data_IF_528549099645
#
_entry.id   IF_528549099645
#
_cell.length_a   1.000
_cell.length_b   1.000
_cell.length_c   1.000
_cell.angle_alpha   90.00
_cell.angle_beta   90.00
_cell.angle_gamma   90.00
#
_symmetry.space_group_name_H-M   'P 1'
#
loop_
_entity.id
_entity.type
_entity.pdbx_description
1 polymer ?
#
# COMPACT_ATOMS: atom_id res chain seq x y z
N UNK A 1 12.07 -25.04 53.84
CA UNK A 1 11.58 -25.34 52.13
C UNK A 1 13.03 -24.15 51.57
N UNK A 2 13.64 -24.87 50.10
CA UNK A 2 15.11 -23.90 50.14
C UNK A 2 14.68 -23.39 48.75
N UNK A 3 14.62 -22.08 49.25
CA UNK A 3 14.42 -20.57 48.65
C UNK A 3 14.90 -20.79 47.08
N UNK A 4 16.54 -20.96 47.47
CA UNK A 4 17.70 -21.54 46.18
C UNK A 4 17.07 -22.03 45.01
N UNK A 5 16.41 -23.15 45.26
CA UNK A 5 16.07 -24.09 43.95
C UNK A 5 14.87 -23.44 43.10
N UNK A 6 13.97 -21.99 43.55
CA UNK A 6 12.68 -21.06 43.14
C UNK A 6 13.24 -20.33 42.67
N UNK A 7 14.68 -19.48 42.91
CA UNK A 7 15.26 -18.53 41.91
C UNK A 7 15.37 -18.43 40.53
N UNK A 8 15.72 -19.25 39.92
CA UNK A 8 15.69 -19.55 38.39
C UNK A 8 14.37 -19.53 37.96
N UNK A 9 13.23 -19.87 38.61
CA UNK A 9 11.72 -20.23 38.18
C UNK A 9 11.22 -18.89 38.40
N UNK A 10 11.47 -17.80 39.84
CA UNK A 10 11.27 -16.45 39.30
C UNK A 10 12.00 -15.79 38.53
N UNK A 11 13.09 -15.83 38.15
CA UNK A 11 13.68 -14.96 37.37
C UNK A 11 13.10 -15.25 36.03
N UNK A 12 13.17 -16.28 35.05
CA UNK A 12 11.86 -16.72 34.19
C UNK A 12 10.93 -15.98 34.02
N UNK A 13 9.73 -16.61 35.21
CA UNK A 13 8.63 -15.52 35.11
C UNK A 13 8.79 -13.81 35.17
N UNK A 14 9.71 -13.45 35.74
CA UNK A 14 9.96 -11.99 35.65
C UNK A 14 10.65 -12.25 34.06
N UNK A 15 11.46 -12.64 33.65
CA UNK A 15 11.60 -11.78 32.06
C UNK A 15 10.67 -12.11 31.36
N UNK A 16 9.66 -13.29 31.73
CA UNK A 16 8.41 -13.57 30.73
C UNK A 16 7.44 -12.36 31.05
N UNK A 17 6.85 -11.79 32.15
CA UNK A 17 6.32 -10.64 32.63
C UNK A 17 6.63 -9.23 31.86
N UNK A 18 8.39 -8.71 32.24
CA UNK A 18 8.63 -8.26 31.65
C UNK A 18 8.90 -8.12 29.89
N UNK A 19 8.96 -9.14 29.28
CA UNK A 19 8.80 -9.33 27.86
C UNK A 19 7.29 -8.65 27.29
N UNK A 20 6.30 -9.68 28.27
CA UNK A 20 4.66 -9.26 27.73
C UNK A 20 3.96 -7.88 28.02
N UNK A 21 4.76 -7.34 28.86
CA UNK A 21 4.36 -6.46 30.10
C UNK A 21 5.39 -4.93 29.13
N UNK A 22 6.32 -5.35 28.01
CA UNK A 22 6.60 -4.15 27.58
C UNK A 22 5.93 -2.75 26.67
N UNK A 23 6.48 -1.74 27.26
CA UNK A 23 5.68 -0.65 27.08
C UNK A 23 5.69 -0.18 25.48
N UNK A 24 4.76 0.62 24.66
CA UNK A 24 4.91 0.45 23.09
C UNK A 24 6.00 1.46 22.91
N UNK A 25 6.16 2.57 24.07
CA UNK A 25 7.46 3.51 23.59
C UNK A 25 9.28 2.63 23.37
N UNK A 26 9.33 1.20 23.83
CA UNK A 26 10.20 0.55 23.25
C UNK A 26 10.31 0.67 21.53
N UNK A 27 8.82 0.97 21.20
CA UNK A 27 9.48 1.37 19.53
C UNK A 27 10.20 2.11 19.13
N UNK A 28 10.63 2.87 19.83
CA UNK A 28 11.73 4.33 19.28
C UNK A 28 13.27 3.41 19.78
N UNK A 29 13.62 2.38 20.34
CA UNK A 29 14.57 1.63 20.21
C UNK A 29 14.63 1.31 19.03
N UNK A 30 14.00 0.79 18.36
CA UNK A 30 14.22 0.05 16.95
C UNK A 30 14.37 1.43 15.77
N UNK A 31 15.00 1.29 14.98
CA UNK A 31 16.10 2.19 13.74
C UNK A 31 14.72 2.68 12.61
N UNK A 32 13.97 3.88 13.08
CA UNK A 32 12.66 4.38 12.59
C UNK A 32 14.11 5.09 11.19
N UNK A 33 12.72 5.26 10.41
CA UNK A 33 13.33 5.55 9.20
C UNK A 33 13.66 7.60 9.44
N UNK A 34 14.42 8.42 9.29
CA UNK A 34 14.54 9.54 9.05
C UNK A 34 12.95 10.56 9.22
N UNK A 35 12.23 10.29 7.99
CA UNK A 35 11.52 11.00 7.76
C UNK A 35 10.16 10.32 8.54
N UNK A 36 10.13 9.29 9.39
CA UNK A 36 9.31 8.84 9.93
C UNK A 36 9.07 9.35 11.78
N UNK A 37 7.85 9.72 12.15
CA UNK A 37 8.04 10.91 13.37
C UNK A 37 6.47 9.71 13.79
N UNK A 38 6.80 9.21 15.52
CA UNK A 38 5.99 8.82 16.00
C UNK A 38 5.76 9.83 17.05
N UNK A 39 4.83 10.29 17.52
CA UNK A 39 4.29 10.74 18.47
C UNK A 39 2.69 10.66 19.59
N UNK A 40 2.64 10.33 20.94
CA UNK A 40 1.47 9.99 21.23
C UNK A 40 1.37 9.00 21.67
N UNK A 41 2.54 7.85 21.84
CA UNK A 41 2.66 6.12 21.67
C UNK A 41 2.19 5.90 22.82
N UNK A 42 1.11 5.21 23.11
CA UNK A 42 0.96 4.42 24.50
C UNK A 42 0.15 2.74 24.05
N UNK A 43 0.01 1.99 24.93
CA UNK A 43 0.22 0.97 24.63
C UNK A 43 1.11 0.19 25.02
N UNK A 44 1.04 -1.29 24.87
CA UNK A 44 2.48 -1.87 25.10
C UNK A 44 2.86 -2.36 23.67
N UNK A 45 3.97 -2.74 23.55
CA UNK A 45 5.14 -3.34 22.18
C UNK A 45 4.04 -4.19 21.17
N UNK A 46 2.81 -4.78 22.22
CA UNK A 46 2.19 -5.79 21.66
C UNK A 46 0.99 -5.04 21.10
N UNK A 47 0.09 -4.95 21.67
CA UNK A 47 -0.66 -3.84 21.70
C UNK A 47 -1.04 -2.20 21.62
N UNK A 48 -0.31 -1.55 20.82
CA UNK A 48 -0.29 -0.30 20.99
C UNK A 48 -0.72 1.25 19.48
N UNK A 49 -0.76 2.03 20.02
CA UNK A 49 -1.55 3.16 19.72
C UNK A 49 -0.48 4.11 19.76
N UNK A 50 -0.14 4.56 18.31
CA UNK A 50 0.41 5.97 17.13
C UNK A 50 -0.61 7.23 17.56
N UNK A 51 -1.25 7.80 18.47
CA UNK A 51 -2.46 9.01 18.62
C UNK A 51 -1.46 9.69 17.17
N UNK A 52 -0.19 10.21 16.47
CA UNK A 52 -0.06 10.56 15.82
C UNK A 52 1.28 10.10 14.98
N UNK A 53 1.60 9.88 13.23
CA UNK A 53 2.56 9.18 12.91
C UNK A 53 2.73 10.63 11.85
N UNK A 54 3.68 11.30 11.11
CA UNK A 54 4.56 11.85 10.51
C UNK A 54 5.24 10.89 9.76
N UNK A 55 4.95 11.17 8.42
CA UNK A 55 5.58 11.03 7.56
C UNK A 55 6.26 11.71 6.41
N UNK A 56 7.02 12.34 6.28
CA UNK A 56 7.48 13.82 5.47
C UNK A 56 6.21 14.97 5.75
N UNK A 57 5.23 15.50 5.12
CA UNK A 57 4.56 16.71 5.46
C UNK A 57 3.43 16.21 5.57
N UNK A 58 3.23 14.44 5.53
CA UNK A 58 1.73 13.88 5.89
C UNK A 58 1.59 13.76 7.13
N UNK A 59 1.03 13.65 7.79
CA UNK A 59 0.15 13.33 9.37
C UNK A 59 -0.89 12.51 9.41
N UNK A 60 -0.50 11.33 9.90
CA UNK A 60 -1.22 9.80 10.46
C UNK A 60 -2.19 10.23 11.40
N UNK A 61 -3.60 10.04 11.75
CA UNK A 61 -3.72 9.74 13.48
C UNK A 61 -4.48 8.59 13.50
N UNK A 62 -3.90 8.40 15.13
CA UNK A 62 -4.51 6.85 15.76
C UNK A 62 -4.47 5.73 14.82
N UNK A 63 -3.10 5.58 14.73
CA UNK A 63 -1.80 4.23 13.56
C UNK A 63 -2.22 2.97 15.21
N UNK A 64 -2.87 2.05 14.48
CA UNK A 64 -3.00 1.18 16.07
C UNK A 64 -2.44 -0.21 15.52
N UNK A 65 -1.66 -1.05 16.00
CA UNK A 65 -1.01 -2.84 15.84
C UNK A 65 -1.43 -3.54 17.07
N UNK A 66 -1.63 -4.00 16.71
CA UNK A 66 -1.55 -5.76 17.73
C UNK A 66 -0.79 -6.88 17.19
N UNK A 67 0.07 -7.12 17.91
CA UNK A 67 0.81 -8.61 17.62
C UNK A 67 0.15 -9.61 18.02
N UNK A 68 -0.15 -10.69 17.25
CA UNK A 68 -0.66 -11.83 17.56
C UNK A 68 0.99 -12.85 18.38
N UNK A 69 0.38 -12.26 19.70
CA UNK A 69 1.73 -13.10 20.61
C UNK A 69 2.05 -14.90 20.24
N UNK A 70 1.10 -15.52 19.63
CA UNK A 70 0.73 -17.04 20.17
C UNK A 70 1.37 -17.54 18.94
N UNK A 71 1.66 -16.18 17.34
CA UNK A 71 1.93 -16.91 16.34
C UNK A 71 3.59 -16.72 16.64
N UNK A 72 4.31 -15.95 17.53
CA UNK A 72 5.66 -16.19 17.41
C UNK A 72 6.10 -17.77 17.84
N UNK A 73 5.45 -18.83 18.76
CA UNK A 73 5.45 -20.06 18.86
C UNK A 73 5.39 -21.15 18.00
N UNK A 74 5.06 -20.62 17.04
CA UNK A 74 5.17 -21.23 15.58
C UNK A 74 6.32 -20.53 14.45
N UNK A 75 7.08 -19.60 15.03
CA UNK A 75 8.08 -19.11 14.31
C UNK A 75 7.84 -17.72 13.43
N UNK A 76 6.65 -17.58 13.88
CA UNK A 76 5.90 -16.41 12.37
C UNK A 76 5.44 -15.37 13.13
N UNK A 77 5.99 -14.35 13.16
CA UNK A 77 5.49 -12.91 13.46
C UNK A 77 4.06 -12.04 12.90
N UNK A 78 3.23 -12.29 13.25
CA UNK A 78 2.05 -12.20 12.89
C UNK A 78 1.38 -10.36 13.75
N UNK A 79 0.97 -8.97 12.78
CA UNK A 79 0.79 -8.12 13.24
C UNK A 79 -0.16 -7.57 12.45
N UNK A 80 -1.38 -7.51 13.12
CA UNK A 80 -2.87 -6.37 12.80
C UNK A 80 -2.56 -4.99 12.84
N UNK A 81 -2.61 -4.42 11.64
CA UNK A 81 -2.46 -2.65 11.56
C UNK A 81 -4.07 -2.38 10.76
N UNK A 82 -4.28 -1.01 11.79
CA UNK A 82 -5.25 -0.24 10.99
C UNK A 82 -4.99 1.66 11.61
N UNK A 83 -4.99 1.84 10.54
CA UNK A 83 -5.17 3.09 10.65
C UNK A 83 -6.70 3.71 9.81
N UNK A 84 -7.48 4.58 10.91
CA UNK A 84 -8.50 4.80 10.43
C UNK A 84 -8.72 5.59 9.20
N UNK A 85 -10.13 5.75 8.31
CA UNK A 85 -9.87 6.60 7.12
C UNK A 85 -10.34 8.22 8.17
N UNK A 86 -10.65 8.24 9.05
CA UNK A 86 -11.25 9.40 9.98
C UNK A 86 -9.84 10.25 9.77
N UNK A 87 -10.21 11.73 9.55
CA UNK A 87 -9.13 12.15 10.21
C UNK A 87 -7.50 12.09 9.28
N UNK A 88 -7.41 11.02 8.30
CA UNK A 88 -6.62 10.51 7.95
C UNK A 88 -6.64 10.63 6.28
N UNK A 89 -5.49 10.63 5.07
CA UNK A 89 -5.74 10.85 3.91
C UNK A 89 -5.91 9.54 2.92
N UNK A 90 -5.78 8.97 3.94
CA UNK A 90 -6.01 7.06 3.85
C UNK A 90 -6.07 6.64 4.69
N UNK A 91 -6.36 5.50 4.82
CA UNK A 91 -7.24 4.21 5.80
C UNK A 91 -6.34 3.25 5.15
N UNK A 92 -6.14 2.49 5.99
CA UNK A 92 -5.02 1.07 6.41
C UNK A 92 -5.32 0.11 7.17
N UNK A 93 -6.13 -0.93 6.62
CA UNK A 93 -6.01 -2.55 7.34
C UNK A 93 -5.73 -3.79 6.70
N UNK A 94 -5.60 -4.31 8.25
CA UNK A 94 -5.36 -5.91 7.66
C UNK A 94 -3.52 -6.28 8.14
N UNK A 95 -3.17 -7.48 7.74
CA UNK A 95 -2.39 -8.45 8.72
C UNK A 95 -0.90 -8.25 7.75
N UNK A 96 0.78 -7.80 8.73
CA UNK A 96 1.85 -8.03 8.27
C UNK A 96 1.97 -9.25 9.29
N UNK A 97 3.16 -10.16 7.99
CA UNK A 97 3.54 -11.14 8.17
C UNK A 97 5.54 -11.14 8.05
N UNK A 98 5.80 -11.86 9.22
CA UNK A 98 7.27 -11.67 9.29
C UNK A 98 7.75 -13.18 9.65
N UNK A 99 8.33 -14.37 8.91
CA UNK A 99 9.37 -15.34 9.39
C UNK A 99 10.53 -15.38 9.40
N UNK A 100 11.31 -16.23 9.30
CA UNK A 100 12.51 -16.65 9.20
C UNK A 100 12.88 -16.29 7.73
N UNK A 101 12.28 -17.30 6.66
CA UNK A 101 12.38 -16.75 5.20
C UNK A 101 11.81 -16.18 4.55
N UNK A 102 10.52 -15.46 4.95
CA UNK A 102 9.40 -14.73 4.01
C UNK A 102 8.63 -13.33 4.77
N UNK A 103 8.57 -12.64 4.39
CA UNK A 103 7.90 -10.84 4.67
C UNK A 103 6.60 -11.13 4.03
N UNK A 104 5.53 -10.73 4.01
CA UNK A 104 4.34 -10.23 3.75
C UNK A 104 3.30 -10.15 4.35
N UNK A 105 2.43 -9.61 3.56
CA UNK A 105 0.64 -8.97 4.28
C UNK A 105 -0.49 -9.97 4.21
N UNK A 106 -1.34 -9.87 4.51
CA UNK A 106 -2.41 -10.57 4.19
C UNK A 106 -3.51 -10.02 4.41
N UNK A 107 -4.68 -9.39 3.41
CA UNK A 107 -5.82 -9.16 4.01
C UNK A 107 -5.95 -7.65 3.72
N UNK A 108 -4.63 -6.86 3.05
CA UNK A 108 -4.89 -5.93 3.50
C UNK A 108 -5.57 -4.97 3.00
N UNK A 109 -6.49 -4.50 3.00
CA UNK A 109 -7.30 -3.63 2.44
C UNK A 109 -6.43 -1.50 2.82
N UNK A 110 -6.72 -0.48 1.59
CA UNK A 110 -6.32 0.30 1.75
C UNK A 110 -7.08 1.62 1.09
N UNK A 111 -7.59 2.41 0.91
CA UNK A 111 -8.19 3.62 0.08
C UNK A 111 -7.86 5.40 0.58
N UNK A 112 -7.97 6.10 -0.05
CA UNK A 112 -7.88 7.20 -0.06
C UNK A 112 -8.36 8.10 -1.19
N UNK A 113 -7.94 9.33 -1.10
CA UNK A 113 -8.59 10.61 -2.16
C UNK A 113 -7.07 9.90 -3.19
N UNK A 114 -7.09 10.41 -4.73
CA UNK A 114 -5.98 9.88 -5.48
C UNK A 114 -5.30 11.22 -5.51
N UNK A 115 -5.51 12.29 -4.89
CA UNK A 115 -4.84 13.33 -4.43
C UNK A 115 -3.54 13.35 -3.62
N UNK A 116 -3.97 12.80 -2.73
CA UNK A 116 -3.05 12.27 -1.25
C UNK A 116 -2.13 10.99 -1.84
N UNK A 117 -2.37 10.30 -2.53
CA UNK A 117 -1.56 9.62 -3.32
C UNK A 117 -0.64 9.76 -4.20
N UNK A 118 -1.17 10.95 -4.98
CA UNK A 118 -0.01 11.77 -5.79
C UNK A 118 0.58 12.65 -4.95
N UNK A 119 0.56 13.37 -4.27
CA UNK A 119 1.16 13.97 -2.98
C UNK A 119 2.93 13.49 -2.85
N UNK A 120 2.04 11.60 -2.20
CA UNK A 120 3.16 11.11 -1.44
C UNK A 120 4.46 10.05 -2.11
N UNK A 121 3.46 9.98 -3.36
CA UNK A 121 4.18 9.82 -4.80
C UNK A 121 4.89 10.71 -5.35
N UNK A 122 4.61 11.63 -4.71
CA UNK A 122 5.40 13.09 -6.00
C UNK A 122 5.62 13.16 -7.20
N UNK A 123 3.94 12.91 -7.36
CA UNK A 123 3.62 12.56 -8.66
C UNK A 123 2.81 13.72 -9.14
N UNK A 124 3.18 14.35 -10.26
CA UNK A 124 1.86 15.50 -10.97
C UNK A 124 1.37 14.73 -11.96
N UNK A 125 -0.03 14.69 -12.27
CA UNK A 125 -0.43 14.03 -13.59
C UNK A 125 -1.10 15.29 -14.16
N UNK A 126 -0.63 14.91 -15.94
CA UNK A 126 -1.29 16.41 -16.55
C UNK A 126 -2.30 17.26 -16.48
N UNK A 127 -3.28 16.37 -16.21
CA UNK A 127 -4.45 17.11 -15.78
C UNK A 127 -4.63 16.92 -13.95
N UNK A 128 -5.78 18.26 -13.76
CA UNK A 128 -6.17 17.96 -12.33
C UNK A 128 -7.08 16.51 -12.35
N UNK A 129 -6.57 15.80 -11.11
CA UNK A 129 -7.57 14.93 -11.28
C UNK A 129 -7.97 14.26 -10.03
N UNK A 130 -9.52 14.22 -9.75
CA UNK A 130 -9.98 13.77 -8.68
C UNK A 130 -10.84 12.26 -8.34
N UNK A 131 -11.08 12.10 -7.24
CA UNK A 131 -11.68 10.50 -6.87
C UNK A 131 -10.80 9.98 -6.09
N UNK A 132 -11.43 8.74 -5.82
CA UNK A 132 -10.68 7.76 -4.96
C UNK A 132 -9.99 6.78 -5.49
N UNK A 133 -9.49 5.98 -4.58
CA UNK A 133 -8.40 4.45 -4.77
C UNK A 133 -9.05 3.84 -3.83
N UNK A 134 -8.70 2.64 -4.46
CA UNK A 134 -9.53 1.53 -3.58
C UNK A 134 -7.82 0.10 -3.75
N UNK A 135 -7.14 -0.31 -2.52
CA UNK A 135 -6.35 -1.61 -2.73
C UNK A 135 -6.66 -2.13 -1.87
N UNK A 136 -7.25 -3.88 -2.50
CA UNK A 136 -7.40 -5.19 -1.83
C UNK A 136 -6.54 -6.20 -2.20
N UNK A 137 -5.45 -6.43 -1.42
CA UNK A 137 -4.94 -7.27 -1.22
C UNK A 137 -4.95 -8.63 -0.36
N UNK A 138 -5.28 -10.33 -1.30
CA UNK A 138 -5.60 -11.28 -0.46
C UNK A 138 -4.46 -11.70 0.43
N UNK A 139 -3.16 -11.54 -0.77
CA UNK A 139 -1.75 -11.71 -0.08
C UNK A 139 -0.75 -11.23 -1.10
N UNK A 140 0.52 -11.04 -0.41
CA UNK A 140 1.60 -10.45 -0.56
C UNK A 140 2.99 -11.16 0.40
N UNK A 141 3.76 -11.91 -0.80
CA UNK A 141 4.54 -12.39 -0.15
C UNK A 141 6.08 -12.20 -1.08
N UNK A 142 7.32 -12.00 -0.29
CA UNK A 142 8.84 -11.67 -0.26
C UNK A 142 9.40 -12.85 0.42
N UNK A 143 10.25 -13.42 -0.15
CA UNK A 143 11.13 -14.48 0.62
C UNK A 143 12.38 -13.29 1.27
N UNK A 144 12.51 -13.47 2.32
CA UNK A 144 13.60 -12.64 3.15
C UNK A 144 13.91 -13.17 4.34
N UNK A 145 15.62 -12.93 4.68
CA UNK A 145 16.29 -12.61 3.85
C UNK A 145 16.94 -13.30 2.78
N UNK A 146 17.47 -12.89 1.85
CA UNK A 146 18.41 -13.65 0.66
C UNK A 146 18.49 -11.99 -0.31
N UNK A 147 18.72 -12.92 -1.81
CA UNK A 147 18.43 -11.95 -3.33
C UNK A 147 17.81 -10.70 -3.10
N UNK A 148 17.68 -9.86 -3.41
CA UNK A 148 16.35 -8.70 -3.51
C UNK A 148 15.17 -9.40 -4.52
N UNK A 149 14.14 -9.61 -3.89
CA UNK A 149 12.92 -10.24 -4.74
C UNK A 149 12.32 -9.17 -4.20
N UNK A 150 11.32 -9.10 -5.26
CA UNK A 150 9.75 -7.83 -5.09
C UNK A 150 8.69 -8.76 -5.20
N UNK A 151 8.28 -9.70 -5.64
CA UNK A 151 7.28 -10.51 -5.41
C UNK A 151 7.53 -11.70 -5.65
N UNK A 152 6.89 -12.39 -4.77
CA UNK A 152 6.83 -14.28 -5.09
C UNK A 152 5.33 -14.30 -4.78
N UNK A 153 4.64 -13.90 -4.58
CA UNK A 153 3.36 -14.12 -4.82
C UNK A 153 2.40 -12.96 -4.28
N UNK A 154 1.13 -12.44 -5.25
CA UNK A 154 1.15 -11.65 -4.93
C UNK A 154 -0.60 -12.01 -5.44
N UNK A 155 -1.58 -11.46 -4.67
CA UNK A 155 -3.23 -11.73 -5.00
C UNK A 155 -3.77 -10.72 -4.52
N UNK A 156 -4.02 -9.86 -5.40
CA UNK A 156 -4.70 -8.35 -5.27
C UNK A 156 -4.99 -7.92 -6.50
N UNK A 157 -6.14 -6.62 -6.13
CA UNK A 157 -6.55 -5.58 -7.04
C UNK A 157 -6.62 -4.14 -6.38
N UNK A 158 -6.23 -3.12 -7.42
CA UNK A 158 -6.33 -1.55 -7.17
C UNK A 158 -7.40 -0.92 -7.76
N UNK A 159 -8.21 0.20 -7.74
CA UNK A 159 -9.29 0.36 -8.80
C UNK A 159 -8.88 2.27 -7.93
N UNK A 160 -9.02 2.76 -9.25
CA UNK A 160 -9.49 3.82 -9.04
C UNK A 160 -10.94 4.03 -9.10
N UNK A 161 -11.46 4.67 -8.36
CA UNK A 161 -12.83 4.92 -8.04
C UNK A 161 -13.40 5.92 -8.10
N UNK A 162 -14.53 6.28 -8.70
CA UNK A 162 -15.27 7.93 -9.29
C UNK A 162 -14.31 9.04 -10.02
N UNK A 163 -13.23 8.46 -10.31
CA UNK A 163 -12.03 9.03 -11.29
C UNK A 163 -12.71 10.21 -12.03
N UNK A 164 -12.24 11.36 -11.87
CA UNK A 164 -12.63 12.63 -12.63
C UNK A 164 -11.72 13.82 -12.78
N UNK A 165 -11.41 14.44 -14.56
CA UNK A 165 -10.31 15.05 -14.77
C UNK A 165 -11.23 16.69 -15.06
N UNK A 166 -10.30 17.60 -14.67
CA UNK A 166 -10.58 18.67 -14.87
C UNK A 166 -10.18 18.96 -16.11
N UNK A 167 -11.20 18.93 -17.96
CA UNK A 167 -10.59 19.76 -18.72
C UNK A 167 -11.66 21.01 -18.95
N UNK A 168 -11.21 22.19 -19.10
CA UNK A 168 -12.00 23.52 -20.31
C UNK A 168 -12.52 24.03 -18.86
N UNK A 169 -12.06 23.95 -17.36
CA UNK A 169 -12.75 24.49 -16.36
C UNK A 169 -13.72 23.51 -15.34
N UNK A 170 -14.22 22.56 -16.68
CA UNK A 170 -15.12 21.53 -15.82
C UNK A 170 -14.45 20.02 -15.66
N UNK A 171 -14.96 19.91 -14.42
CA UNK A 171 -15.21 18.30 -14.18
C UNK A 171 -15.76 17.54 -15.34
N UNK A 172 -15.14 16.47 -15.82
CA UNK A 172 -15.43 15.29 -16.63
C UNK A 172 -15.63 14.24 -15.41
N UNK A 173 -16.40 13.16 -15.60
CA UNK A 173 -16.50 11.86 -14.99
C UNK A 173 -15.94 10.85 -16.27
N UNK A 174 -15.26 10.38 -15.00
CA UNK A 174 -14.15 8.54 -16.00
C UNK A 174 -14.64 7.77 -15.38
N UNK A 175 -15.47 7.46 -14.33
CA UNK A 175 -15.96 6.38 -13.65
C UNK A 175 -14.52 5.83 -12.96
N UNK A 176 -14.81 4.58 -12.89
CA UNK A 176 -13.86 3.58 -12.44
C UNK A 176 -12.93 2.84 -13.17
N UNK A 177 -11.26 2.67 -12.61
CA UNK A 177 -10.06 2.05 -12.93
C UNK A 177 -9.77 0.76 -12.41
N UNK A 178 -10.14 -0.42 -12.77
CA UNK A 178 -9.78 -1.55 -11.79
C UNK A 178 -8.36 -2.01 -12.71
N UNK A 179 -7.55 -2.17 -11.51
CA UNK A 179 -5.98 -2.27 -12.01
C UNK A 179 -5.79 -3.84 -11.33
N UNK A 180 -5.65 -5.22 -11.96
CA UNK A 180 -5.16 -6.25 -11.19
C UNK A 180 -3.78 -5.89 -10.99
N UNK A 181 -3.56 -6.75 -9.79
CA UNK A 181 -1.89 -6.79 -9.61
C UNK A 181 -1.53 -8.22 -9.26
N UNK A 182 -0.54 -8.50 -9.85
CA UNK A 182 0.50 -9.91 -10.12
C UNK A 182 1.98 -9.62 -9.60
N UNK A 183 2.47 -11.20 -9.88
CA UNK A 183 3.62 -11.10 -9.49
C UNK A 183 4.69 -11.76 -11.20
N UNK A 184 5.19 -10.61 -11.77
CA UNK A 184 6.06 -11.32 -12.77
C UNK A 184 7.03 -12.31 -12.52
N UNK A 185 7.42 -12.94 -13.89
CA UNK A 185 8.68 -13.61 -14.08
C UNK A 185 9.87 -13.65 -13.46
N UNK A 186 10.25 -12.24 -13.37
CA UNK A 186 11.15 -11.54 -13.06
C UNK A 186 11.00 -10.86 -11.52
N UNK A 187 10.67 -11.56 -11.55
CA UNK A 187 9.93 -10.74 -9.65
C UNK A 187 9.77 -9.80 -9.35
N UNK A 188 9.07 -8.69 -10.78
CA UNK A 188 8.33 -7.43 -10.19
C UNK A 188 7.21 -7.88 -10.06
N UNK A 189 6.34 -6.77 -9.56
CA UNK A 189 5.03 -6.07 -9.72
C UNK A 189 4.41 -6.00 -10.79
N UNK A 190 3.33 -6.95 -11.13
CA UNK A 190 2.61 -6.71 -12.28
C UNK A 190 1.81 -6.05 -12.34
N UNK A 191 1.33 -5.12 -13.22
CA UNK A 191 -0.20 -3.93 -13.26
C UNK A 191 -0.56 -4.30 -14.34
N UNK A 192 -2.33 -4.86 -14.50
CA UNK A 192 -2.43 -4.74 -16.05
C UNK A 192 -4.00 -4.50 -16.20
N UNK A 193 -4.25 -3.58 -16.67
CA UNK A 193 -6.37 -3.35 -16.91
C UNK A 193 -6.63 -3.54 -18.43
N UNK A 194 -7.60 -4.16 -18.27
CA UNK A 194 -8.00 -4.04 -19.59
C UNK A 194 -8.89 -2.23 -20.50
N UNK A 195 -9.35 -2.72 -21.61
CA UNK A 195 -9.71 -1.36 -22.49
C UNK A 195 -11.32 -1.22 -21.59
N UNK A 196 -12.10 -2.18 -21.15
CA UNK A 196 -13.22 -1.55 -20.92
C UNK A 196 -13.37 -0.53 -19.72
N UNK A 197 -12.92 0.14 -19.90
CA UNK A 197 -13.38 1.76 -19.16
C UNK A 197 -13.93 3.13 -19.84
N UNK A 198 -14.44 3.81 -19.87
CA UNK A 198 -14.74 4.85 -20.43
C UNK A 198 -13.75 5.91 -21.21
N UNK A 199 -12.19 5.49 -21.40
CA UNK A 199 -11.36 5.79 -22.12
C UNK A 199 -10.88 4.55 -23.01
N UNK A 200 -11.02 3.52 -23.06
CA UNK A 200 -10.88 2.16 -23.48
C UNK A 200 -9.33 2.30 -23.47
N UNK A 201 -8.65 2.35 -22.10
CA UNK A 201 -7.22 2.21 -21.74
C UNK A 201 -6.94 0.95 -21.05
N UNK A 202 -6.16 0.42 -22.14
CA UNK A 202 -5.61 -0.75 -21.93
C UNK A 202 -4.27 -0.94 -21.70
N UNK A 203 -3.59 -1.37 -20.46
CA UNK A 203 -2.19 -1.14 -20.29
C UNK A 203 -1.78 -2.15 -19.26
N UNK A 204 -0.54 -2.57 -19.59
CA UNK A 204 0.24 -3.58 -18.78
C UNK A 204 1.61 -2.67 -18.02
N UNK A 205 2.11 -2.80 -16.70
CA UNK A 205 3.18 -2.60 -16.13
C UNK A 205 3.92 -3.14 -15.16
N UNK A 206 5.33 -2.97 -14.63
CA UNK A 206 5.81 -3.54 -14.30
C UNK A 206 6.66 -2.39 -13.40
N UNK A 207 6.85 -3.00 -11.45
CA UNK A 207 7.47 -2.21 -10.51
C UNK A 207 8.68 -2.81 -9.86
N UNK A 208 9.59 -2.61 -9.72
CA UNK A 208 10.21 -3.12 -8.74
C UNK A 208 11.40 -1.90 -8.17
N UNK A 209 12.20 -2.11 -7.40
CA UNK A 209 13.00 -0.49 -6.50
C UNK A 209 13.45 0.33 -7.73
N UNK A 210 14.06 -0.02 -8.85
CA UNK A 210 15.18 0.79 -9.35
C UNK A 210 13.85 1.12 -10.92
N UNK A 211 12.91 0.45 -11.46
CA UNK A 211 12.12 0.96 -12.25
C UNK A 211 10.94 0.88 -12.48
N UNK A 212 9.83 1.89 -12.50
CA UNK A 212 8.67 1.52 -13.13
C UNK A 212 8.51 1.59 -14.75
N UNK A 213 7.90 0.77 -15.35
CA UNK A 213 7.35 0.85 -16.57
C UNK A 213 5.97 0.29 -16.72
N UNK A 214 5.04 1.14 -17.95
CA UNK A 214 3.76 1.09 -18.52
C UNK A 214 3.94 1.32 -20.07
N UNK A 215 3.23 0.11 -20.35
CA UNK A 215 2.97 0.15 -21.72
C UNK A 215 1.79 0.17 -22.18
N UNK A 216 0.67 0.92 -22.99
CA UNK A 216 -0.43 0.62 -23.22
C UNK A 216 -0.71 1.30 -24.50
N UNK A 217 -2.29 0.88 -24.56
CA UNK A 217 -3.24 1.79 -25.69
C UNK A 217 -4.27 2.54 -24.91
N UNK A 218 -4.98 3.46 -25.45
CA UNK A 218 -6.28 4.73 -24.98
C UNK A 218 -7.00 4.49 -26.28
N UNK A 219 -8.45 4.22 -26.68
CA UNK A 219 -8.83 4.37 -27.20
C UNK A 219 -9.94 4.95 -27.15
N UNK A 220 -10.36 6.67 -27.72
CA UNK A 220 -11.92 7.58 -26.90
C UNK A 220 -12.93 6.38 -27.80
N UNK A 221 -13.48 6.28 -26.26
CA UNK A 221 -15.08 5.44 -26.47
C UNK A 221 -16.19 6.99 -26.80
N UNK A 222 -17.60 6.28 -26.72
CA UNK A 222 -19.16 7.31 -26.61
C UNK A 222 -18.65 7.43 -25.05
N UNK A 223 -18.04 7.30 -24.38
CA UNK A 223 -18.08 7.73 -22.92
C UNK A 223 -16.81 8.88 -22.50
N UNK A 224 -15.96 8.79 -23.45
CA UNK A 224 -14.92 9.76 -23.59
C UNK A 224 -15.41 11.37 -23.20
N UNK A 225 -15.49 12.24 -23.04
CA UNK A 225 -15.47 13.67 -22.74
C UNK A 225 -15.26 14.35 -23.87
N UNK A 226 -15.88 14.96 -25.09
CA UNK A 226 -14.79 15.36 -25.99
C UNK A 226 -13.35 16.70 -25.87
N UNK A 227 -13.45 17.03 -24.76
CA UNK A 227 -12.07 17.79 -24.42
C UNK A 227 -10.87 16.90 -24.40
N UNK A 228 -11.22 15.69 -23.76
CA UNK A 228 -9.98 14.65 -23.67
C UNK A 228 -9.82 13.75 -24.99
N UNK A 229 -11.29 13.34 -25.53
CA UNK A 229 -10.44 13.22 -26.93
C UNK A 229 -9.48 13.84 -27.91
N UNK A 230 -10.12 15.33 -27.53
CA UNK A 230 -9.09 16.09 -28.83
C UNK A 230 -7.74 15.86 -28.12
N UNK A 231 -7.51 16.17 -26.66
CA UNK A 231 -6.20 15.81 -26.54
C UNK A 231 -5.42 14.56 -26.58
N UNK A 232 -6.50 13.60 -27.05
CA UNK A 232 -5.66 12.06 -27.28
C UNK A 232 -5.06 12.20 -28.60
N UNK A 233 -5.30 13.72 -29.15
CA UNK A 233 -4.88 13.59 -31.05
C UNK A 233 -3.24 14.51 -31.03
N UNK A 234 -3.08 14.50 -29.90
CA UNK A 234 -1.99 15.41 -29.76
C UNK A 234 -0.47 13.76 -28.78
N UNK A 235 -1.51 12.67 -28.66
CA UNK A 235 -0.61 11.64 -28.62
C UNK A 235 0.10 11.02 -29.65
N UNK A 236 0.20 11.47 -31.17
CA UNK A 236 0.71 10.91 -32.25
C UNK A 236 -0.61 10.59 -33.47
N UNK A 237 -0.20 9.36 -34.13
CA UNK A 237 -1.11 9.05 -35.37
C UNK A 237 -1.56 7.60 -34.51
N UNK A 238 -2.85 7.70 -34.69
CA UNK A 238 -3.36 6.15 -34.00
C UNK A 238 -3.15 4.97 -34.95
N UNK A 239 -3.26 3.99 -34.51
CA UNK A 239 -3.56 2.77 -35.38
C UNK A 239 -4.59 2.14 -36.09
N UNK A 240 -4.67 1.42 -37.19
CA UNK A 240 -5.93 1.31 -37.91
C UNK A 240 -6.88 0.45 -36.81
N UNK A 241 -7.10 0.78 -35.78
CA UNK A 241 -8.72 0.38 -34.92
C UNK A 241 -8.62 1.48 -34.46
N UNK A 242 -8.15 2.79 -34.57
CA UNK A 242 -8.35 3.78 -33.72
C UNK A 242 -7.46 4.69 -32.30
N UNK A 243 -6.57 3.43 -31.78
CA UNK A 243 -5.91 3.64 -30.85
C UNK A 243 -4.63 4.16 -30.92
N UNK A 244 -4.22 4.89 -29.77
CA UNK A 244 -3.40 5.57 -29.31
C UNK A 244 -2.43 4.87 -28.16
N UNK A 245 -1.12 4.44 -28.57
CA UNK A 245 -0.19 4.09 -28.19
C UNK A 245 0.63 5.11 -27.26
N UNK A 246 1.44 4.41 -26.06
CA UNK A 246 1.53 5.11 -24.50
C UNK A 246 2.74 4.07 -24.29
N UNK A 247 4.00 4.66 -24.23
CA UNK A 247 5.23 3.98 -22.98
C UNK A 247 6.13 4.67 -22.37
N UNK A 248 5.88 4.28 -21.11
CA UNK A 248 6.59 5.11 -19.79
C UNK A 248 7.82 4.29 -19.13
#
# INVERSE_FOLDING_TARGET
MNLKRWIPWLVVVYLVAMLVMLPARVIYWFPLPDNVRLSQVSGSLWNGVAGQVAVDDIVLTNLSWNWQVSSVFLGELVMDVNLPAKNNPFSLNGRLLAGSTKVGAKDITASGDVNALLQLANTRLPLKTGGNWRLSLDSFVVTAPGPVRWCDELKGKAQGEQIRVLVNNQWQSLGDFPVELSCNDNNSVGLAMNGNNSLGLDFKGSINSQSFSAEGTVKPTLETPEGLAKMMQYMGTPDSRGRYSFRL
#
